data_IF_837602012803
#
_entry.id   IF_837602012803
#
_cell.length_a   1.000
_cell.length_b   1.000
_cell.length_c   1.000
_cell.angle_alpha   90.00
_cell.angle_beta   90.00
_cell.angle_gamma   90.00
#
_symmetry.space_group_name_H-M   'P 1'
#
loop_
_entity.id
_entity.type
_entity.pdbx_description
1 polymer ?
2 non-polymer ?
3 water ?
#
# COMPACT_ATOMS: atom_id res chain seq x y z
N UNK A 1 -4.36 -19.06 -18.94
CA UNK A 1 -3.45 -17.90 -19.18
C UNK A 1 -2.28 -18.28 -20.08
N UNK A 2 -1.77 -17.33 -20.87
CA UNK A 2 -0.63 -17.70 -21.73
C UNK A 2 0.54 -18.17 -20.89
N UNK A 3 1.32 -19.09 -21.43
CA UNK A 3 2.49 -19.62 -20.73
C UNK A 3 3.56 -18.53 -20.55
N UNK A 4 3.62 -17.61 -21.51
CA UNK A 4 4.58 -16.51 -21.42
C UNK A 4 3.97 -15.26 -22.02
N UNK A 5 4.46 -14.11 -21.57
CA UNK A 5 3.98 -12.80 -22.02
C UNK A 5 5.17 -11.84 -22.08
N UNK A 6 5.19 -10.98 -23.10
CA UNK A 6 6.26 -9.96 -23.23
C UNK A 6 5.60 -8.77 -23.91
N UNK A 7 5.24 -7.77 -23.11
CA UNK A 7 4.57 -6.59 -23.63
C UNK A 7 5.45 -5.79 -24.60
N UNK A 8 6.74 -6.03 -24.59
CA UNK A 8 7.60 -5.31 -25.55
C UNK A 8 7.21 -5.75 -26.96
N UNK A 9 6.80 -7.00 -27.10
CA UNK A 9 6.40 -7.54 -28.40
C UNK A 9 5.11 -6.93 -28.91
N UNK A 10 4.38 -6.27 -28.03
CA UNK A 10 3.14 -5.63 -28.44
C UNK A 10 3.34 -4.14 -28.59
N UNK A 11 4.60 -3.69 -28.59
CA UNK A 11 4.89 -2.27 -28.73
C UNK A 11 4.29 -1.44 -27.60
N UNK A 12 4.17 -2.01 -26.40
CA UNK A 12 3.58 -1.27 -25.27
C UNK A 12 4.61 -0.80 -24.23
N UNK A 13 5.89 -0.96 -24.53
CA UNK A 13 6.93 -0.56 -23.58
C UNK A 13 7.92 0.43 -24.21
N UNK A 14 8.10 1.58 -23.56
CA UNK A 14 9.01 2.60 -24.08
C UNK A 14 10.44 2.24 -23.76
N UNK A 15 11.37 3.03 -24.30
CA UNK A 15 12.80 2.80 -24.05
C UNK A 15 13.12 2.81 -22.56
N UNK A 16 14.15 2.07 -22.17
CA UNK A 16 14.59 2.04 -20.79
C UNK A 16 15.14 3.45 -20.48
N UNK A 17 14.82 3.97 -19.29
CA UNK A 17 15.28 5.28 -18.86
C UNK A 17 16.40 5.14 -17.82
N UNK A 18 17.13 6.24 -17.62
CA UNK A 18 18.26 6.28 -16.67
C UNK A 18 17.89 7.30 -15.58
N UNK A 19 17.63 6.83 -14.37
CA UNK A 19 17.23 7.76 -13.32
C UNK A 19 18.37 8.57 -12.71
N UNK A 20 19.60 8.12 -12.91
CA UNK A 20 20.75 8.82 -12.36
C UNK A 20 20.80 8.81 -10.84
N UNK A 21 21.28 9.91 -10.25
CA UNK A 21 21.40 9.99 -8.81
C UNK A 21 20.16 10.52 -8.11
N UNK A 22 19.00 10.35 -8.74
CA UNK A 22 17.73 10.80 -8.16
C UNK A 22 16.88 9.54 -7.94
N UNK A 23 16.41 9.34 -6.70
CA UNK A 23 15.61 8.16 -6.40
C UNK A 23 14.19 8.29 -6.91
N UNK A 24 14.05 8.33 -8.24
CA UNK A 24 12.76 8.49 -8.89
C UNK A 24 12.24 7.19 -9.48
N UNK A 25 12.78 6.05 -9.04
CA UNK A 25 12.33 4.77 -9.57
C UNK A 25 10.79 4.65 -9.49
N UNK A 26 10.20 5.14 -8.40
CA UNK A 26 8.75 5.07 -8.24
C UNK A 26 8.03 5.79 -9.37
N UNK A 27 8.55 6.95 -9.77
CA UNK A 27 7.91 7.71 -10.86
C UNK A 27 8.08 6.99 -12.21
N UNK A 28 9.25 6.39 -12.43
CA UNK A 28 9.50 5.67 -13.68
C UNK A 28 8.60 4.44 -13.74
N UNK A 29 8.45 3.76 -12.61
CA UNK A 29 7.59 2.59 -12.55
C UNK A 29 6.16 2.99 -12.90
N UNK A 30 5.69 4.06 -12.28
CA UNK A 30 4.35 4.54 -12.53
C UNK A 30 4.08 4.97 -13.97
N UNK A 31 4.97 5.77 -14.57
CA UNK A 31 4.73 6.19 -15.94
C UNK A 31 4.80 4.99 -16.88
N UNK A 32 5.69 4.05 -16.59
CA UNK A 32 5.83 2.88 -17.44
C UNK A 32 4.53 2.09 -17.53
N UNK A 33 3.84 1.97 -16.41
CA UNK A 33 2.56 1.26 -16.35
C UNK A 33 1.53 2.04 -17.14
N UNK A 34 1.50 3.36 -16.98
CA UNK A 34 0.52 4.16 -17.71
C UNK A 34 0.82 4.16 -19.21
N UNK A 35 2.10 4.17 -19.56
CA UNK A 35 2.51 4.18 -20.97
C UNK A 35 1.89 2.99 -21.74
N UNK A 36 1.80 1.83 -21.10
CA UNK A 36 1.26 0.64 -21.73
C UNK A 36 -0.24 0.81 -21.98
N UNK A 37 -0.94 1.33 -20.97
CA UNK A 37 -2.37 1.57 -21.09
C UNK A 37 -2.66 2.64 -22.14
N UNK A 38 -1.83 3.67 -22.17
CA UNK A 38 -2.03 4.74 -23.15
C UNK A 38 -1.92 4.12 -24.55
N UNK A 39 -0.93 3.26 -24.73
CA UNK A 39 -0.72 2.60 -26.03
C UNK A 39 -1.93 1.73 -26.40
N UNK A 40 -2.39 0.93 -25.43
CA UNK A 40 -3.54 0.06 -25.64
C UNK A 40 -4.77 0.86 -26.01
N UNK A 41 -4.92 2.03 -25.40
CA UNK A 41 -6.08 2.86 -25.65
C UNK A 41 -6.07 3.73 -26.90
N UNK A 42 -4.93 4.32 -27.21
CA UNK A 42 -4.84 5.22 -28.36
C UNK A 42 -4.04 4.72 -29.54
N UNK A 43 -3.30 3.64 -29.34
CA UNK A 43 -2.50 3.07 -30.41
C UNK A 43 -1.12 3.70 -30.54
N UNK A 44 -0.85 4.71 -29.73
CA UNK A 44 0.44 5.41 -29.77
C UNK A 44 1.30 5.16 -28.54
N UNK A 45 2.59 4.87 -28.75
CA UNK A 45 3.51 4.63 -27.65
C UNK A 45 4.23 5.94 -27.39
N UNK A 46 4.05 6.48 -26.19
CA UNK A 46 4.60 7.77 -25.81
C UNK A 46 5.24 7.74 -24.41
N UNK A 47 6.50 8.14 -24.28
CA UNK A 47 7.09 8.15 -22.95
C UNK A 47 6.42 9.26 -22.13
N UNK A 48 6.09 8.98 -20.88
CA UNK A 48 5.44 9.98 -20.05
C UNK A 48 6.45 10.58 -19.08
N UNK A 49 6.15 11.77 -18.58
CA UNK A 49 7.05 12.50 -17.70
C UNK A 49 7.24 12.05 -16.26
N UNK A 50 8.38 11.41 -15.99
CA UNK A 50 8.71 10.99 -14.64
C UNK A 50 8.98 12.25 -13.80
N UNK A 51 9.56 13.26 -14.43
CA UNK A 51 9.86 14.52 -13.73
C UNK A 51 8.58 15.20 -13.23
N UNK A 52 7.52 15.16 -14.03
CA UNK A 52 6.23 15.75 -13.67
C UNK A 52 5.80 15.16 -12.32
N UNK A 53 6.02 13.85 -12.14
CA UNK A 53 5.64 13.21 -10.89
C UNK A 53 6.55 13.66 -9.76
N UNK A 54 7.85 13.69 -10.04
CA UNK A 54 8.84 14.10 -9.03
C UNK A 54 8.55 15.50 -8.49
N UNK A 55 8.27 16.44 -9.39
CA UNK A 55 8.03 17.83 -9.02
C UNK A 55 6.64 18.13 -8.50
N UNK A 56 5.64 17.39 -8.96
CA UNK A 56 4.27 17.67 -8.59
C UNK A 56 3.52 16.70 -7.68
N UNK A 57 3.78 15.39 -7.77
CA UNK A 57 3.10 14.42 -6.91
C UNK A 57 3.97 14.39 -5.68
N UNK A 58 3.84 15.40 -4.82
CA UNK A 58 4.73 15.49 -3.69
C UNK A 58 4.15 15.23 -2.30
N UNK A 59 4.33 16.18 -1.38
CA UNK A 59 3.87 16.04 0.00
C UNK A 59 2.46 15.53 0.16
N UNK A 60 1.52 16.10 -0.58
CA UNK A 60 0.13 15.71 -0.49
C UNK A 60 -0.06 14.23 -0.83
N UNK A 61 0.89 13.67 -1.56
CA UNK A 61 0.83 12.27 -1.97
C UNK A 61 1.80 11.39 -1.19
N UNK A 62 2.39 11.95 -0.14
CA UNK A 62 3.33 11.18 0.68
C UNK A 62 4.62 10.89 -0.06
N UNK A 63 4.87 11.57 -1.17
CA UNK A 63 6.08 11.35 -1.95
C UNK A 63 7.16 12.39 -1.62
N UNK A 64 8.41 12.03 -1.87
CA UNK A 64 9.54 12.89 -1.57
C UNK A 64 10.49 13.07 -2.76
N UNK A 65 9.93 13.14 -3.96
CA UNK A 65 10.75 13.35 -5.15
C UNK A 65 11.96 12.45 -5.29
N UNK A 66 13.15 13.05 -5.38
CA UNK A 66 14.36 12.28 -5.54
C UNK A 66 14.70 11.46 -4.32
N UNK A 67 13.89 11.59 -3.26
CA UNK A 67 14.15 10.82 -2.06
C UNK A 67 13.11 9.70 -1.84
N UNK A 68 12.36 9.38 -2.90
CA UNK A 68 11.42 8.28 -2.80
C UNK A 68 9.97 8.62 -2.95
N UNK A 69 9.19 7.62 -3.35
CA UNK A 69 7.77 7.82 -3.54
C UNK A 69 7.02 6.50 -3.73
N UNK A 70 5.74 6.62 -4.05
CA UNK A 70 4.87 5.46 -4.24
C UNK A 70 4.21 5.49 -5.61
N UNK A 71 4.08 4.33 -6.24
CA UNK A 71 3.45 4.27 -7.55
C UNK A 71 1.95 4.55 -7.42
N UNK A 72 1.32 3.97 -6.41
CA UNK A 72 -0.11 4.18 -6.23
C UNK A 72 -0.49 5.62 -6.02
N UNK A 73 0.29 6.36 -5.22
CA UNK A 73 -0.08 7.75 -4.97
C UNK A 73 0.23 8.61 -6.16
N UNK A 74 1.21 8.17 -6.96
CA UNK A 74 1.54 8.87 -8.20
C UNK A 74 0.33 8.69 -9.11
N UNK A 75 -0.23 7.47 -9.17
CA UNK A 75 -1.41 7.25 -10.01
C UNK A 75 -2.51 8.18 -9.53
N UNK A 76 -2.71 8.26 -8.21
CA UNK A 76 -3.79 9.12 -7.72
C UNK A 76 -3.55 10.59 -8.09
N UNK A 77 -2.28 11.03 -8.08
CA UNK A 77 -1.97 12.42 -8.46
C UNK A 77 -2.41 12.65 -9.90
N UNK A 78 -2.12 11.70 -10.78
CA UNK A 78 -2.53 11.84 -12.18
C UNK A 78 -4.06 11.95 -12.30
N UNK A 79 -4.75 11.15 -11.51
CA UNK A 79 -6.21 11.17 -11.52
C UNK A 79 -6.68 12.54 -11.01
N UNK A 80 -6.21 12.93 -9.83
CA UNK A 80 -6.59 14.22 -9.24
C UNK A 80 -6.26 15.39 -10.16
N UNK A 81 -5.07 15.35 -10.73
CA UNK A 81 -4.56 16.38 -11.63
C UNK A 81 -5.24 16.39 -13.00
N UNK A 82 -5.90 15.30 -13.34
CA UNK A 82 -6.57 15.17 -14.63
C UNK A 82 -5.56 15.08 -15.79
N UNK A 83 -4.36 14.57 -15.50
CA UNK A 83 -3.38 14.42 -16.55
C UNK A 83 -1.94 14.40 -16.14
N UNK A 84 -1.10 13.98 -17.07
CA UNK A 84 0.33 13.94 -16.85
C UNK A 84 0.91 14.34 -18.20
N UNK A 85 1.98 15.13 -18.18
CA UNK A 85 2.64 15.61 -19.39
C UNK A 85 3.57 14.56 -20.01
N UNK A 86 3.92 14.76 -21.27
CA UNK A 86 4.84 13.84 -21.94
C UNK A 86 6.25 14.10 -21.44
N UNK A 87 7.10 13.08 -21.55
CA UNK A 87 8.50 13.18 -21.18
C UNK A 87 9.17 14.27 -22.04
N UNK A 88 8.86 14.29 -23.34
CA UNK A 88 9.47 15.28 -24.22
C UNK A 88 9.17 16.74 -23.79
N UNK A 89 7.95 16.98 -23.32
CA UNK A 89 7.53 18.33 -22.90
C UNK A 89 8.02 18.71 -21.51
N UNK A 90 8.33 17.71 -20.70
CA UNK A 90 8.72 17.96 -19.32
C UNK A 90 9.83 16.95 -19.07
N UNK A 91 11.03 17.22 -19.60
CA UNK A 91 12.19 16.31 -19.47
C UNK A 91 12.70 16.05 -18.06
N UNK A 92 13.30 14.87 -17.92
CA UNK A 92 13.83 14.39 -16.65
C UNK A 92 15.21 14.98 -16.36
N UNK A 93 15.33 15.63 -15.21
CA UNK A 93 16.56 16.29 -14.80
C UNK A 93 17.26 15.65 -13.61
N UNK A 94 16.63 14.61 -13.05
CA UNK A 94 17.21 13.91 -11.92
C UNK A 94 17.47 14.89 -10.77
N UNK A 95 16.51 15.78 -10.56
CA UNK A 95 16.55 16.77 -9.48
C UNK A 95 15.13 17.13 -9.11
N UNK A 96 14.96 17.61 -7.88
CA UNK A 96 13.67 18.08 -7.39
C UNK A 96 13.53 19.49 -7.95
N UNK A 97 12.42 19.77 -8.63
CA UNK A 97 12.20 21.09 -9.20
C UNK A 97 10.82 21.57 -8.82
N UNK A 98 10.53 22.82 -9.13
CA UNK A 98 9.21 23.38 -8.87
C UNK A 98 8.26 22.67 -9.83
N UNK A 99 7.01 22.50 -9.44
CA UNK A 99 6.04 21.84 -10.30
C UNK A 99 5.74 22.71 -11.51
N UNK A 100 5.95 22.16 -12.70
CA UNK A 100 5.71 22.92 -13.92
C UNK A 100 4.69 22.25 -14.82
N UNK A 101 3.75 21.52 -14.24
CA UNK A 101 2.73 20.87 -15.05
C UNK A 101 1.97 21.90 -15.87
N UNK A 102 1.66 21.53 -17.12
CA UNK A 102 0.91 22.40 -18.01
C UNK A 102 0.04 21.49 -18.86
N UNK A 103 -1.27 21.62 -18.75
CA UNK A 103 -2.20 20.79 -19.49
C UNK A 103 -2.03 20.86 -21.02
N UNK A 104 -1.38 21.90 -21.52
CA UNK A 104 -1.17 22.02 -22.96
C UNK A 104 -0.20 20.93 -23.43
N UNK A 105 0.57 20.39 -22.48
CA UNK A 105 1.51 19.32 -22.82
C UNK A 105 1.04 17.94 -22.32
N UNK A 106 -0.23 17.86 -21.92
CA UNK A 106 -0.78 16.59 -21.42
C UNK A 106 -0.69 15.49 -22.46
N UNK A 107 -0.17 14.33 -22.08
CA UNK A 107 -0.10 13.20 -23.02
C UNK A 107 -0.89 11.96 -22.57
N UNK A 108 -1.40 11.99 -21.33
CA UNK A 108 -2.18 10.86 -20.84
C UNK A 108 -3.02 11.27 -19.63
N UNK A 109 -4.04 10.47 -19.34
CA UNK A 109 -4.91 10.66 -18.17
C UNK A 109 -5.00 9.31 -17.47
N UNK A 110 -5.61 9.30 -16.29
CA UNK A 110 -5.78 8.09 -15.52
C UNK A 110 -7.14 8.25 -14.80
N UNK A 111 -7.95 7.21 -14.80
CA UNK A 111 -9.24 7.27 -14.15
C UNK A 111 -9.27 6.46 -12.86
N UNK A 112 -8.36 5.50 -12.72
CA UNK A 112 -8.34 4.67 -11.53
C UNK A 112 -7.11 3.80 -11.52
N UNK A 113 -6.85 3.18 -10.36
CA UNK A 113 -5.74 2.24 -10.28
C UNK A 113 -6.19 1.08 -9.37
N UNK A 114 -5.48 -0.04 -9.48
CA UNK A 114 -5.82 -1.22 -8.70
C UNK A 114 -4.58 -1.78 -8.03
N UNK A 115 -4.69 -2.10 -6.74
CA UNK A 115 -3.55 -2.70 -6.07
C UNK A 115 -3.87 -4.19 -5.90
N UNK A 116 -2.96 -5.04 -6.34
CA UNK A 116 -3.19 -6.48 -6.26
C UNK A 116 -2.98 -7.03 -4.84
N UNK A 117 -3.60 -8.18 -4.53
CA UNK A 117 -3.45 -8.80 -3.19
C UNK A 117 -2.00 -9.15 -2.92
N UNK A 118 -1.57 -8.89 -1.69
CA UNK A 118 -0.19 -9.12 -1.30
C UNK A 118 0.36 -10.53 -1.54
N UNK A 119 1.48 -10.60 -2.25
CA UNK A 119 2.19 -11.84 -2.49
C UNK A 119 1.60 -12.92 -3.38
N UNK A 120 0.45 -12.67 -3.99
CA UNK A 120 -0.17 -13.66 -4.87
C UNK A 120 0.47 -13.59 -6.27
N UNK A 121 1.41 -14.49 -6.55
CA UNK A 121 2.07 -14.48 -7.85
C UNK A 121 1.13 -14.91 -8.97
N UNK A 122 0.12 -15.71 -8.63
CA UNK A 122 -0.87 -16.16 -9.60
C UNK A 122 -1.75 -15.00 -10.04
N UNK A 123 -2.11 -14.13 -9.09
CA UNK A 123 -2.95 -12.98 -9.41
C UNK A 123 -2.13 -12.01 -10.26
N UNK A 124 -0.86 -11.86 -9.93
CA UNK A 124 0.01 -10.97 -10.68
C UNK A 124 0.17 -11.49 -12.13
N UNK A 125 0.23 -12.81 -12.29
CA UNK A 125 0.38 -13.41 -13.62
C UNK A 125 -0.84 -13.06 -14.46
N UNK A 126 -2.01 -13.23 -13.86
CA UNK A 126 -3.27 -12.93 -14.53
C UNK A 126 -3.36 -11.45 -14.95
N UNK A 127 -2.95 -10.56 -14.05
CA UNK A 127 -2.98 -9.13 -14.35
C UNK A 127 -2.01 -8.80 -15.49
N UNK A 128 -0.81 -9.36 -15.42
CA UNK A 128 0.18 -9.09 -16.47
C UNK A 128 -0.36 -9.60 -17.81
N UNK A 129 -1.02 -10.76 -17.80
CA UNK A 129 -1.57 -11.33 -19.03
C UNK A 129 -2.78 -10.58 -19.54
N UNK A 130 -3.73 -10.30 -18.65
CA UNK A 130 -4.99 -9.68 -19.05
C UNK A 130 -5.13 -8.16 -18.99
N UNK A 131 -4.26 -7.49 -18.24
CA UNK A 131 -4.38 -6.02 -18.12
C UNK A 131 -3.22 -5.25 -18.75
N UNK A 132 -2.00 -5.68 -18.46
CA UNK A 132 -0.82 -5.03 -19.00
C UNK A 132 0.31 -5.01 -17.99
N UNK A 133 1.43 -4.31 -18.27
CA UNK A 133 2.55 -4.24 -17.35
C UNK A 133 2.05 -3.75 -15.98
N UNK A 134 2.66 -4.25 -14.92
CA UNK A 134 2.25 -3.92 -13.56
C UNK A 134 3.39 -3.34 -12.74
N UNK A 135 3.13 -2.22 -12.07
CA UNK A 135 4.16 -1.58 -11.22
C UNK A 135 4.33 -2.43 -9.97
N UNK A 136 5.59 -2.68 -9.57
CA UNK A 136 5.84 -3.47 -8.37
C UNK A 136 7.04 -2.91 -7.62
N UNK A 137 7.21 -3.37 -6.40
CA UNK A 137 8.39 -3.00 -5.63
C UNK A 137 9.17 -4.27 -5.39
N UNK A 138 10.50 -4.23 -5.47
CA UNK A 138 11.30 -5.41 -5.20
C UNK A 138 12.40 -5.03 -4.24
N UNK A 139 12.99 -6.03 -3.60
CA UNK A 139 14.10 -5.80 -2.69
C UNK A 139 15.32 -5.85 -3.63
N UNK A 140 15.82 -4.67 -3.99
CA UNK A 140 16.97 -4.60 -4.90
C UNK A 140 18.24 -4.10 -4.20
N UNK A 141 18.30 -4.23 -2.87
CA UNK A 141 19.46 -3.76 -2.13
C UNK A 141 20.65 -4.72 -2.04
N UNK A 142 20.55 -5.91 -2.59
CA UNK A 142 21.67 -6.85 -2.51
C UNK A 142 22.68 -6.67 -3.62
N UNK A 143 23.98 -6.75 -3.28
CA UNK A 143 25.06 -6.59 -4.25
C UNK A 143 24.85 -7.34 -5.56
N UNK A 144 24.33 -8.56 -5.47
CA UNK A 144 24.08 -9.38 -6.65
C UNK A 144 23.11 -8.70 -7.63
N UNK A 145 22.18 -7.91 -7.12
CA UNK A 145 21.22 -7.25 -8.01
C UNK A 145 21.88 -6.26 -8.99
N UNK A 146 22.80 -5.46 -8.47
CA UNK A 146 23.51 -4.46 -9.28
C UNK A 146 24.37 -5.11 -10.36
N UNK A 147 24.86 -6.30 -10.07
CA UNK A 147 25.74 -7.07 -10.93
C UNK A 147 25.05 -8.07 -11.83
N UNK A 148 23.72 -8.13 -11.81
CA UNK A 148 23.00 -9.09 -12.65
C UNK A 148 23.31 -8.85 -14.13
N UNK A 149 23.58 -9.93 -14.87
CA UNK A 149 23.89 -9.81 -16.29
C UNK A 149 22.95 -10.64 -17.18
N UNK A 150 22.65 -11.88 -16.79
CA UNK A 150 21.77 -12.72 -17.59
C UNK A 150 21.16 -13.86 -16.79
N UNK A 151 20.35 -14.68 -17.46
CA UNK A 151 19.75 -15.81 -16.78
C UNK A 151 18.58 -15.35 -15.92
N UNK A 152 18.23 -16.15 -14.91
CA UNK A 152 17.14 -15.79 -14.02
C UNK A 152 17.71 -15.51 -12.65
N UNK A 153 17.43 -14.29 -12.17
CA UNK A 153 17.95 -13.82 -10.89
C UNK A 153 17.29 -14.48 -9.70
N UNK A 154 18.10 -15.16 -8.90
CA UNK A 154 17.62 -15.78 -7.68
C UNK A 154 18.69 -15.51 -6.64
N UNK A 155 18.31 -14.80 -5.58
CA UNK A 155 19.24 -14.42 -4.53
C UNK A 155 18.74 -14.93 -3.17
N UNK A 156 19.41 -15.94 -2.60
CA UNK A 156 19.00 -16.50 -1.31
C UNK A 156 18.83 -15.44 -0.23
N UNK A 157 19.64 -14.39 -0.28
CA UNK A 157 19.57 -13.34 0.73
C UNK A 157 18.45 -12.34 0.49
N UNK A 158 17.68 -12.53 -0.58
CA UNK A 158 16.59 -11.59 -0.84
C UNK A 158 15.50 -11.67 0.21
N UNK A 159 14.80 -10.55 0.41
CA UNK A 159 13.74 -10.50 1.39
C UNK A 159 12.49 -9.91 0.77
N UNK A 160 11.41 -9.86 1.55
CA UNK A 160 10.16 -9.28 1.11
C UNK A 160 10.04 -7.85 1.61
N UNK A 161 11.16 -7.28 2.07
CA UNK A 161 11.19 -5.88 2.49
C UNK A 161 11.64 -5.13 1.23
N UNK A 162 10.68 -4.67 0.44
CA UNK A 162 10.97 -4.02 -0.83
C UNK A 162 11.36 -2.56 -0.73
N UNK A 163 12.18 -2.12 -1.68
CA UNK A 163 12.68 -0.76 -1.63
C UNK A 163 12.88 -0.10 -2.97
N UNK A 164 12.63 -0.83 -4.06
CA UNK A 164 12.86 -0.30 -5.40
C UNK A 164 11.66 -0.53 -6.34
N UNK A 165 11.15 0.56 -6.90
CA UNK A 165 9.99 0.48 -7.79
C UNK A 165 10.40 0.15 -9.21
N UNK A 166 9.81 -0.90 -9.78
CA UNK A 166 10.14 -1.33 -11.13
C UNK A 166 8.85 -1.70 -11.85
N UNK A 167 8.98 -2.27 -13.03
CA UNK A 167 7.82 -2.62 -13.83
C UNK A 167 7.89 -4.00 -14.42
N UNK A 168 6.86 -4.82 -14.16
CA UNK A 168 6.84 -6.18 -14.71
C UNK A 168 6.17 -6.02 -16.07
N UNK A 169 6.89 -6.39 -17.14
CA UNK A 169 6.32 -6.26 -18.48
C UNK A 169 6.08 -7.64 -19.12
N UNK A 170 6.26 -8.71 -18.34
CA UNK A 170 6.02 -10.02 -18.88
C UNK A 170 6.46 -11.11 -17.93
N UNK A 171 6.42 -12.35 -18.41
CA UNK A 171 6.82 -13.47 -17.58
C UNK A 171 7.04 -14.65 -18.53
N UNK A 172 7.71 -15.68 -18.05
CA UNK A 172 7.96 -16.82 -18.90
C UNK A 172 8.78 -17.88 -18.19
N UNK A 173 9.49 -18.66 -18.99
CA UNK A 173 10.31 -19.76 -18.49
C UNK A 173 11.60 -19.82 -19.30
N UNK A 174 12.74 -19.84 -18.62
CA UNK A 174 14.03 -19.91 -19.30
C UNK A 174 14.84 -21.06 -18.74
N UNK A 175 15.12 -22.06 -19.56
CA UNK A 175 15.89 -23.21 -19.14
C UNK A 175 15.39 -23.86 -17.85
N UNK A 176 14.09 -24.00 -17.74
CA UNK A 176 13.51 -24.63 -16.57
C UNK A 176 13.24 -23.71 -15.40
N UNK A 177 13.57 -22.43 -15.52
CA UNK A 177 13.33 -21.47 -14.43
C UNK A 177 12.28 -20.47 -14.83
N UNK A 178 11.19 -20.41 -14.07
CA UNK A 178 10.14 -19.45 -14.34
C UNK A 178 10.64 -18.07 -13.91
N UNK A 179 10.23 -17.03 -14.61
CA UNK A 179 10.71 -15.69 -14.25
C UNK A 179 9.68 -14.61 -14.56
N UNK A 180 9.92 -13.44 -13.99
CA UNK A 180 9.12 -12.24 -14.21
C UNK A 180 10.07 -11.36 -15.04
N UNK A 181 9.59 -10.74 -16.11
CA UNK A 181 10.45 -9.87 -16.95
C UNK A 181 10.27 -8.47 -16.36
N UNK A 182 11.35 -7.92 -15.81
CA UNK A 182 11.29 -6.62 -15.14
C UNK A 182 12.05 -5.48 -15.84
N UNK A 183 11.37 -4.37 -16.07
CA UNK A 183 12.01 -3.22 -16.68
C UNK A 183 12.50 -2.32 -15.53
N UNK A 184 13.80 -2.07 -15.49
CA UNK A 184 14.41 -1.23 -14.46
C UNK A 184 14.59 0.19 -15.02
N UNK A 185 15.09 1.11 -14.20
CA UNK A 185 15.30 2.48 -14.66
C UNK A 185 16.72 2.97 -14.37
N UNK A 186 17.70 2.08 -14.57
CA UNK A 186 19.12 2.39 -14.38
C UNK A 186 19.82 2.34 -15.75
N UNK A 187 19.09 2.72 -16.79
CA UNK A 187 19.64 2.75 -18.14
C UNK A 187 19.88 1.41 -18.81
N UNK A 188 20.33 1.46 -20.06
CA UNK A 188 20.63 0.24 -20.84
C UNK A 188 21.83 -0.58 -20.38
N UNK A 189 22.72 0.02 -19.61
CA UNK A 189 23.90 -0.71 -19.14
C UNK A 189 23.56 -1.75 -18.07
N UNK A 190 22.45 -1.53 -17.39
CA UNK A 190 22.04 -2.46 -16.34
C UNK A 190 21.43 -3.74 -16.89
N UNK A 191 21.89 -4.87 -16.37
CA UNK A 191 21.35 -6.17 -16.75
C UNK A 191 21.26 -6.45 -18.24
N UNK A 192 20.09 -6.90 -18.68
CA UNK A 192 19.88 -7.21 -20.10
C UNK A 192 19.26 -6.02 -20.79
N UNK A 193 20.11 -5.08 -21.21
CA UNK A 193 19.66 -3.86 -21.88
C UNK A 193 18.61 -3.14 -21.04
N UNK A 194 18.84 -3.12 -19.72
CA UNK A 194 17.96 -2.41 -18.81
C UNK A 194 16.92 -3.27 -18.11
N UNK A 195 16.87 -4.54 -18.48
CA UNK A 195 15.91 -5.49 -17.92
C UNK A 195 16.55 -6.54 -17.04
N UNK A 196 15.73 -7.14 -16.19
CA UNK A 196 16.17 -8.23 -15.34
C UNK A 196 15.06 -9.30 -15.24
N UNK A 197 15.44 -10.55 -15.41
CA UNK A 197 14.49 -11.66 -15.29
C UNK A 197 14.62 -12.08 -13.83
N UNK A 198 13.54 -11.95 -13.05
CA UNK A 198 13.58 -12.29 -11.63
C UNK A 198 12.76 -13.55 -11.36
N UNK A 199 13.25 -14.42 -10.47
CA UNK A 199 12.57 -15.68 -10.17
C UNK A 199 11.08 -15.57 -9.87
N UNK A 200 10.30 -16.42 -10.54
CA UNK A 200 8.85 -16.45 -10.40
C UNK A 200 8.39 -17.77 -9.74
N UNK A 201 7.38 -17.66 -8.88
CA UNK A 201 6.82 -18.80 -8.17
C UNK A 201 7.88 -19.41 -7.28
N UNK A 202 8.71 -18.55 -6.72
CA UNK A 202 9.76 -19.04 -5.83
C UNK A 202 9.57 -18.31 -4.49
N UNK A 203 8.36 -18.47 -3.95
CA UNK A 203 8.01 -17.87 -2.69
C UNK A 203 8.07 -16.34 -2.66
N UNK A 204 7.46 -15.68 -3.65
CA UNK A 204 7.46 -14.22 -3.69
C UNK A 204 8.89 -13.69 -3.50
N UNK A 205 9.80 -14.21 -4.31
CA UNK A 205 11.22 -13.84 -4.27
C UNK A 205 11.47 -12.33 -4.40
N UNK A 206 12.21 -11.77 -3.44
CA UNK A 206 12.52 -10.34 -3.41
C UNK A 206 11.26 -9.51 -3.31
N UNK A 207 10.16 -10.12 -2.87
CA UNK A 207 8.90 -9.39 -2.75
C UNK A 207 8.28 -8.87 -4.02
N UNK A 208 8.65 -9.45 -5.16
CA UNK A 208 8.12 -9.00 -6.43
C UNK A 208 6.59 -8.88 -6.48
N UNK A 209 5.86 -9.76 -5.81
CA UNK A 209 4.41 -9.67 -5.84
C UNK A 209 3.82 -9.06 -4.57
N UNK A 210 4.68 -8.45 -3.75
CA UNK A 210 4.23 -7.84 -2.49
C UNK A 210 3.28 -6.67 -2.66
N UNK A 211 3.67 -5.70 -3.48
CA UNK A 211 2.85 -4.51 -3.71
C UNK A 211 2.67 -4.13 -5.19
N UNK A 212 1.94 -4.94 -5.95
CA UNK A 212 1.69 -4.66 -7.37
C UNK A 212 0.47 -3.76 -7.58
N UNK A 213 0.52 -2.93 -8.61
CA UNK A 213 -0.60 -2.07 -8.93
C UNK A 213 -0.56 -1.67 -10.40
N UNK A 214 -1.72 -1.37 -10.98
CA UNK A 214 -1.73 -0.92 -12.36
C UNK A 214 -2.83 0.10 -12.54
N UNK A 215 -2.58 1.09 -13.41
CA UNK A 215 -3.55 2.14 -13.66
C UNK A 215 -4.41 1.74 -14.85
N UNK A 216 -5.51 2.46 -15.06
CA UNK A 216 -6.37 2.24 -16.20
C UNK A 216 -6.82 3.60 -16.68
N UNK A 217 -7.21 3.67 -17.95
CA UNK A 217 -7.65 4.92 -18.57
C UNK A 217 -9.12 4.81 -18.95
N UNK B 1 -25.69 9.07 2.32
CA UNK B 1 -24.96 8.51 3.51
C UNK B 1 -25.41 9.19 4.81
N UNK B 2 -25.42 8.44 5.92
CA UNK B 2 -25.85 9.06 7.18
C UNK B 2 -24.84 10.16 7.56
N UNK B 3 -25.30 11.19 8.27
CA UNK B 3 -24.42 12.29 8.69
C UNK B 3 -23.39 11.86 9.72
N UNK B 4 -23.74 10.86 10.54
CA UNK B 4 -22.85 10.32 11.58
C UNK B 4 -23.04 8.80 11.74
N UNK B 5 -21.95 8.11 12.07
CA UNK B 5 -21.96 6.67 12.25
C UNK B 5 -21.04 6.38 13.44
N UNK B 6 -21.40 5.38 14.25
CA UNK B 6 -20.55 5.00 15.38
C UNK B 6 -20.76 3.50 15.55
N UNK B 7 -19.81 2.70 15.05
CA UNK B 7 -19.90 1.25 15.12
C UNK B 7 -19.95 0.68 16.53
N UNK B 8 -19.62 1.50 17.53
CA UNK B 8 -19.68 1.01 18.91
C UNK B 8 -21.16 0.85 19.27
N UNK B 9 -22.01 1.71 18.73
CA UNK B 9 -23.46 1.60 18.99
C UNK B 9 -24.04 0.33 18.39
N UNK B 10 -23.32 -0.24 17.42
CA UNK B 10 -23.79 -1.45 16.75
C UNK B 10 -23.18 -2.74 17.32
N UNK B 11 -22.42 -2.61 18.41
CA UNK B 11 -21.79 -3.75 19.05
C UNK B 11 -20.68 -4.42 18.27
N UNK B 12 -20.01 -3.67 17.41
CA UNK B 12 -18.94 -4.22 16.57
C UNK B 12 -17.52 -3.80 16.93
N UNK B 13 -17.34 -3.20 18.11
CA UNK B 13 -16.02 -2.74 18.52
C UNK B 13 -15.66 -3.26 19.92
N UNK B 14 -14.51 -3.92 20.04
CA UNK B 14 -14.10 -4.46 21.33
C UNK B 14 -13.51 -3.37 22.22
N UNK B 15 -13.09 -3.78 23.41
CA UNK B 15 -12.49 -2.84 24.35
C UNK B 15 -11.15 -2.35 23.81
N UNK B 16 -10.78 -1.15 24.21
CA UNK B 16 -9.52 -0.56 23.79
C UNK B 16 -8.37 -1.37 24.38
N UNK B 17 -7.36 -1.66 23.55
CA UNK B 17 -6.20 -2.41 23.99
C UNK B 17 -5.02 -1.45 24.26
N UNK B 18 -4.04 -1.93 25.01
CA UNK B 18 -2.82 -1.18 25.36
C UNK B 18 -1.59 -1.85 24.74
N UNK B 19 -1.01 -1.26 23.69
CA UNK B 19 0.15 -1.88 23.04
C UNK B 19 1.44 -1.82 23.84
N UNK B 20 1.50 -0.90 24.80
CA UNK B 20 2.71 -0.80 25.61
C UNK B 20 3.90 -0.35 24.80
N UNK B 21 5.08 -0.85 25.14
CA UNK B 21 6.27 -0.43 24.42
C UNK B 21 6.52 -1.15 23.09
N UNK B 22 5.61 -2.02 22.69
CA UNK B 22 5.75 -2.75 21.43
C UNK B 22 4.99 -2.01 20.32
N UNK B 23 5.67 -1.74 19.20
CA UNK B 23 5.05 -1.03 18.09
C UNK B 23 4.13 -1.92 17.27
N UNK B 24 3.03 -2.32 17.90
CA UNK B 24 2.06 -3.21 17.27
C UNK B 24 0.78 -2.53 16.83
N UNK B 25 0.82 -1.21 16.69
CA UNK B 25 -0.37 -0.46 16.30
C UNK B 25 -1.03 -1.06 15.05
N UNK B 26 -0.19 -1.51 14.12
CA UNK B 26 -0.64 -2.13 12.86
C UNK B 26 -1.41 -3.44 13.14
N UNK B 27 -0.93 -4.22 14.10
CA UNK B 27 -1.62 -5.47 14.43
C UNK B 27 -2.99 -5.18 15.06
N UNK B 28 -3.03 -4.24 16.00
CA UNK B 28 -4.29 -3.88 16.66
C UNK B 28 -5.29 -3.30 15.67
N UNK B 29 -4.78 -2.47 14.76
CA UNK B 29 -5.64 -1.87 13.76
C UNK B 29 -6.28 -2.98 12.90
N UNK B 30 -5.48 -3.97 12.52
CA UNK B 30 -5.98 -5.05 11.67
C UNK B 30 -7.02 -5.94 12.38
N UNK B 31 -6.70 -6.41 13.59
CA UNK B 31 -7.67 -7.26 14.32
C UNK B 31 -8.93 -6.44 14.59
N UNK B 32 -8.77 -5.15 14.84
CA UNK B 32 -9.94 -4.31 15.08
C UNK B 32 -10.91 -4.34 13.91
N UNK B 33 -10.39 -4.20 12.70
CA UNK B 33 -11.26 -4.21 11.53
C UNK B 33 -11.91 -5.58 11.38
N UNK B 34 -11.12 -6.64 11.53
CA UNK B 34 -11.66 -7.99 11.38
C UNK B 34 -12.69 -8.32 12.47
N UNK B 35 -12.49 -7.80 13.68
CA UNK B 35 -13.44 -8.05 14.78
C UNK B 35 -14.85 -7.58 14.42
N UNK B 36 -14.97 -6.43 13.74
CA UNK B 36 -16.28 -5.95 13.35
C UNK B 36 -16.93 -6.89 12.32
N UNK B 37 -16.13 -7.36 11.35
CA UNK B 37 -16.66 -8.25 10.33
C UNK B 37 -17.09 -9.58 10.95
N UNK B 38 -16.32 -10.06 11.92
CA UNK B 38 -16.64 -11.31 12.61
C UNK B 38 -18.00 -11.14 13.30
N UNK B 39 -18.18 -10.02 14.02
CA UNK B 39 -19.46 -9.77 14.69
C UNK B 39 -20.58 -9.71 13.64
N UNK B 40 -20.37 -8.99 12.55
CA UNK B 40 -21.39 -8.86 11.51
C UNK B 40 -21.76 -10.22 10.92
N UNK B 41 -20.79 -11.12 10.85
CA UNK B 41 -21.02 -12.44 10.29
C UNK B 41 -21.60 -13.46 11.26
N UNK B 42 -21.05 -13.51 12.47
CA UNK B 42 -21.48 -14.52 13.43
C UNK B 42 -22.34 -14.06 14.60
N UNK B 43 -22.44 -12.75 14.81
CA UNK B 43 -23.22 -12.23 15.91
C UNK B 43 -22.42 -12.18 17.20
N UNK B 44 -21.17 -12.64 17.17
CA UNK B 44 -20.34 -12.62 18.37
C UNK B 44 -19.23 -11.59 18.27
N UNK B 45 -19.00 -10.86 19.36
CA UNK B 45 -17.94 -9.86 19.43
C UNK B 45 -16.79 -10.47 20.25
N UNK B 46 -15.67 -10.73 19.60
CA UNK B 46 -14.54 -11.32 20.32
C UNK B 46 -13.23 -10.69 19.89
N UNK B 47 -12.40 -10.33 20.86
CA UNK B 47 -11.13 -9.71 20.54
C UNK B 47 -10.28 -10.78 19.88
N UNK B 48 -9.61 -10.38 18.79
CA UNK B 48 -8.74 -11.28 18.04
C UNK B 48 -7.30 -11.04 18.48
N UNK B 49 -6.44 -12.03 18.26
CA UNK B 49 -5.06 -11.94 18.71
C UNK B 49 -4.11 -11.05 17.94
N UNK B 50 -3.81 -9.87 18.48
CA UNK B 50 -2.85 -8.98 17.84
C UNK B 50 -1.47 -9.61 17.96
N UNK B 51 -1.26 -10.38 19.03
CA UNK B 51 0.02 -11.07 19.24
C UNK B 51 0.31 -12.08 18.13
N UNK B 52 -0.72 -12.78 17.70
CA UNK B 52 -0.67 -13.79 16.62
C UNK B 52 -0.07 -13.08 15.38
N UNK B 53 -0.51 -11.83 15.12
CA UNK B 53 0.00 -11.09 13.95
C UNK B 53 1.46 -10.72 14.16
N UNK B 54 1.76 -10.15 15.31
CA UNK B 54 3.13 -9.72 15.64
C UNK B 54 4.11 -10.87 15.47
N UNK B 55 3.75 -12.04 15.99
CA UNK B 55 4.63 -13.22 15.94
C UNK B 55 4.65 -14.00 14.62
N UNK B 56 3.56 -13.97 13.88
CA UNK B 56 3.47 -14.78 12.66
C UNK B 56 3.44 -14.06 11.33
N UNK B 57 2.83 -12.88 11.28
CA UNK B 57 2.79 -12.10 10.04
C UNK B 57 4.08 -11.31 10.10
N UNK B 58 5.18 -11.98 9.81
CA UNK B 58 6.50 -11.38 9.91
C UNK B 58 7.21 -11.09 8.57
N UNK B 59 8.47 -11.50 8.44
CA UNK B 59 9.27 -11.24 7.23
C UNK B 59 8.57 -11.49 5.90
N UNK B 60 7.91 -12.64 5.77
CA UNK B 60 7.22 -12.97 4.52
C UNK B 60 6.19 -11.91 4.17
N UNK B 61 5.72 -11.16 5.17
CA UNK B 61 4.71 -10.12 4.96
C UNK B 61 5.25 -8.69 5.05
N UNK B 62 6.57 -8.55 5.03
CA UNK B 62 7.18 -7.22 5.10
C UNK B 62 6.99 -6.55 6.46
N UNK B 63 6.57 -7.32 7.46
CA UNK B 63 6.35 -6.75 8.79
C UNK B 63 7.53 -7.00 9.71
N UNK B 64 7.63 -6.19 10.75
CA UNK B 64 8.74 -6.30 11.69
C UNK B 64 8.33 -6.40 13.17
N UNK B 65 7.19 -7.03 13.43
CA UNK B 65 6.71 -7.20 14.79
C UNK B 65 6.62 -5.93 15.60
N UNK B 66 7.31 -5.87 16.74
CA UNK B 66 7.25 -4.67 17.58
C UNK B 66 7.95 -3.47 16.94
N UNK B 67 8.57 -3.69 15.78
CA UNK B 67 9.22 -2.60 15.08
C UNK B 67 8.34 -2.06 13.94
N UNK B 68 7.11 -2.57 13.83
CA UNK B 68 6.23 -2.04 12.79
C UNK B 68 5.73 -3.00 11.74
N UNK B 69 4.62 -2.65 11.10
CA UNK B 69 4.06 -3.54 10.09
C UNK B 69 2.90 -2.91 9.33
N UNK B 70 2.25 -3.71 8.49
CA UNK B 70 1.13 -3.22 7.67
C UNK B 70 -0.18 -3.94 7.93
N UNK B 71 -1.29 -3.20 7.92
CA UNK B 71 -2.60 -3.81 8.12
C UNK B 71 -2.96 -4.70 6.92
N UNK B 72 -2.67 -4.22 5.72
CA UNK B 72 -3.00 -4.99 4.51
C UNK B 72 -2.29 -6.33 4.50
N UNK B 73 -0.99 -6.34 4.78
CA UNK B 73 -0.24 -7.60 4.79
C UNK B 73 -0.63 -8.48 5.97
N UNK B 74 -1.12 -7.85 7.04
CA UNK B 74 -1.59 -8.63 8.19
C UNK B 74 -2.85 -9.38 7.70
N UNK B 75 -3.75 -8.68 6.99
CA UNK B 75 -4.96 -9.32 6.48
C UNK B 75 -4.56 -10.48 5.55
N UNK B 76 -3.55 -10.27 4.70
CA UNK B 76 -3.15 -11.35 3.79
C UNK B 76 -2.62 -12.56 4.52
N UNK B 77 -1.88 -12.34 5.60
CA UNK B 77 -1.38 -13.44 6.40
C UNK B 77 -2.57 -14.28 6.92
N UNK B 78 -3.61 -13.59 7.40
CA UNK B 78 -4.80 -14.29 7.93
C UNK B 78 -5.44 -15.14 6.81
N UNK B 79 -5.52 -14.55 5.61
CA UNK B 79 -6.07 -15.27 4.46
C UNK B 79 -5.21 -16.50 4.16
N UNK B 80 -3.92 -16.29 3.93
CA UNK B 80 -3.01 -17.38 3.63
C UNK B 80 -2.99 -18.46 4.72
N UNK B 81 -3.01 -18.01 5.97
CA UNK B 81 -2.96 -18.89 7.14
C UNK B 81 -4.24 -19.65 7.38
N UNK B 82 -5.31 -19.17 6.77
CA UNK B 82 -6.64 -19.74 6.91
C UNK B 82 -7.16 -19.56 8.34
N UNK B 83 -6.74 -18.46 8.97
CA UNK B 83 -7.22 -18.19 10.31
C UNK B 83 -6.36 -17.31 11.20
N UNK B 84 -6.95 -16.85 12.29
CA UNK B 84 -6.26 -16.07 13.30
C UNK B 84 -6.90 -16.52 14.62
N UNK B 85 -6.05 -16.70 15.64
CA UNK B 85 -6.53 -17.15 16.96
C UNK B 85 -7.21 -16.03 17.76
N UNK B 86 -7.96 -16.41 18.79
CA UNK B 86 -8.64 -15.43 19.63
C UNK B 86 -7.59 -14.79 20.52
N UNK B 87 -7.85 -13.57 20.99
CA UNK B 87 -6.92 -12.90 21.88
C UNK B 87 -6.85 -13.72 23.19
N UNK B 88 -7.99 -14.27 23.62
CA UNK B 88 -8.01 -15.06 24.86
C UNK B 88 -7.02 -16.23 24.79
N UNK B 89 -6.99 -16.93 23.66
CA UNK B 89 -6.10 -18.10 23.49
C UNK B 89 -4.64 -17.75 23.22
N UNK B 90 -4.41 -16.56 22.67
CA UNK B 90 -3.06 -16.14 22.30
C UNK B 90 -2.97 -14.68 22.74
N UNK B 91 -2.79 -14.44 24.05
CA UNK B 91 -2.71 -13.10 24.66
C UNK B 91 -1.54 -12.22 24.25
N UNK B 92 -1.74 -10.92 24.36
CA UNK B 92 -0.73 -9.93 23.98
C UNK B 92 0.33 -9.75 25.07
N UNK B 93 1.59 -9.94 24.68
CA UNK B 93 2.72 -9.79 25.58
C UNK B 93 3.59 -8.56 25.32
N UNK B 94 3.20 -7.70 24.38
CA UNK B 94 3.99 -6.50 24.06
C UNK B 94 5.45 -6.81 23.75
N UNK B 95 5.70 -7.90 23.04
CA UNK B 95 7.06 -8.24 22.64
C UNK B 95 7.02 -9.26 21.51
N UNK B 96 8.10 -9.35 20.76
CA UNK B 96 8.20 -10.28 19.64
C UNK B 96 8.42 -11.69 20.17
N UNK B 97 7.68 -12.65 19.64
CA UNK B 97 7.83 -14.04 20.05
C UNK B 97 7.80 -14.93 18.81
N UNK B 98 8.21 -16.17 18.99
CA UNK B 98 8.19 -17.14 17.90
C UNK B 98 6.70 -17.38 17.62
N UNK B 99 6.35 -17.63 16.36
CA UNK B 99 4.95 -17.86 16.01
C UNK B 99 4.36 -19.03 16.79
N UNK B 100 3.21 -18.80 17.43
CA UNK B 100 2.56 -19.86 18.18
C UNK B 100 1.16 -20.13 17.68
N UNK B 101 0.88 -19.78 16.42
CA UNK B 101 -0.46 -20.01 15.91
C UNK B 101 -0.84 -21.48 15.98
N UNK B 102 -2.10 -21.74 16.31
CA UNK B 102 -2.62 -23.09 16.35
C UNK B 102 -4.05 -22.99 15.86
N UNK B 103 -4.39 -23.80 14.84
CA UNK B 103 -5.72 -23.82 14.28
C UNK B 103 -6.80 -24.21 15.32
N UNK B 104 -6.40 -24.90 16.38
CA UNK B 104 -7.39 -25.29 17.40
C UNK B 104 -7.92 -24.08 18.15
N UNK B 105 -7.21 -22.94 18.05
CA UNK B 105 -7.65 -21.71 18.70
C UNK B 105 -8.17 -20.65 17.72
N UNK B 106 -8.43 -21.06 16.48
CA UNK B 106 -8.94 -20.11 15.48
C UNK B 106 -10.25 -19.46 15.92
N UNK B 107 -10.33 -18.14 15.77
CA UNK B 107 -11.56 -17.41 16.13
C UNK B 107 -12.13 -16.67 14.91
N UNK B 108 -11.35 -16.56 13.84
CA UNK B 108 -11.83 -15.89 12.64
C UNK B 108 -11.01 -16.28 11.42
N UNK B 109 -11.58 -16.05 10.25
CA UNK B 109 -10.89 -16.29 8.99
C UNK B 109 -11.06 -14.97 8.24
N UNK B 110 -10.45 -14.87 7.07
CA UNK B 110 -10.57 -13.68 6.24
C UNK B 110 -10.47 -14.18 4.79
N UNK B 111 -11.30 -13.66 3.90
CA UNK B 111 -11.27 -14.11 2.52
C UNK B 111 -10.59 -13.10 1.59
N UNK B 112 -10.62 -11.83 1.97
CA UNK B 112 -10.01 -10.81 1.14
C UNK B 112 -10.00 -9.48 1.86
N UNK B 113 -9.33 -8.50 1.28
CA UNK B 113 -9.33 -7.16 1.85
C UNK B 113 -9.34 -6.16 0.70
N UNK B 114 -9.76 -4.93 0.99
CA UNK B 114 -9.87 -3.89 -0.02
C UNK B 114 -9.13 -2.64 0.41
N UNK B 115 -8.36 -2.06 -0.52
CA UNK B 115 -7.61 -0.84 -0.24
C UNK B 115 -8.34 0.30 -0.95
N UNK B 116 -8.77 1.29 -0.20
CA UNK B 116 -9.49 2.44 -0.76
C UNK B 116 -8.52 3.33 -1.53
N UNK B 117 -9.03 4.11 -2.50
CA UNK B 117 -8.19 5.02 -3.29
C UNK B 117 -7.58 6.10 -2.41
N UNK B 118 -6.31 6.40 -2.67
CA UNK B 118 -5.57 7.40 -1.93
C UNK B 118 -6.20 8.76 -1.73
N UNK B 119 -6.27 9.16 -0.46
CA UNK B 119 -6.80 10.46 -0.08
C UNK B 119 -8.26 10.78 -0.27
N UNK B 120 -9.08 9.82 -0.68
CA UNK B 120 -10.49 10.13 -0.91
C UNK B 120 -11.31 10.00 0.37
N UNK B 121 -11.56 11.13 1.04
CA UNK B 121 -12.32 11.10 2.29
C UNK B 121 -13.78 10.77 2.07
N UNK B 122 -14.31 11.07 0.88
CA UNK B 122 -15.71 10.77 0.56
C UNK B 122 -15.86 9.25 0.39
N UNK B 123 -14.87 8.62 -0.20
CA UNK B 123 -14.91 7.16 -0.40
C UNK B 123 -14.74 6.48 0.98
N UNK B 124 -13.88 7.04 1.82
CA UNK B 124 -13.67 6.48 3.17
C UNK B 124 -14.98 6.57 3.95
N UNK B 125 -15.69 7.69 3.80
CA UNK B 125 -16.96 7.85 4.50
C UNK B 125 -17.96 6.78 4.07
N UNK B 126 -18.04 6.54 2.77
CA UNK B 126 -18.97 5.53 2.28
C UNK B 126 -18.65 4.14 2.82
N UNK B 127 -17.37 3.82 2.89
CA UNK B 127 -16.92 2.52 3.40
C UNK B 127 -17.24 2.34 4.89
N UNK B 128 -16.98 3.37 5.68
CA UNK B 128 -17.26 3.29 7.12
C UNK B 128 -18.76 3.14 7.32
N UNK B 129 -19.55 3.87 6.54
CA UNK B 129 -21.00 3.77 6.65
C UNK B 129 -21.56 2.44 6.16
N UNK B 130 -21.03 1.94 5.05
CA UNK B 130 -21.56 0.71 4.45
C UNK B 130 -20.88 -0.63 4.67
N UNK B 131 -19.59 -0.62 5.00
CA UNK B 131 -18.87 -1.87 5.16
C UNK B 131 -18.53 -2.16 6.62
N UNK B 132 -18.01 -1.16 7.30
CA UNK B 132 -17.64 -1.32 8.70
C UNK B 132 -16.41 -0.50 9.04
N UNK B 133 -15.85 -0.68 10.24
CA UNK B 133 -14.65 0.06 10.63
C UNK B 133 -13.54 -0.18 9.59
N UNK B 134 -12.77 0.86 9.30
CA UNK B 134 -11.71 0.80 8.30
C UNK B 134 -10.32 1.05 8.92
N UNK B 135 -9.35 0.21 8.60
CA UNK B 135 -7.99 0.37 9.11
C UNK B 135 -7.35 1.51 8.33
N UNK B 136 -6.65 2.40 9.03
CA UNK B 136 -5.99 3.54 8.37
C UNK B 136 -4.66 3.87 9.03
N UNK B 137 -3.81 4.59 8.29
CA UNK B 137 -2.53 5.04 8.81
C UNK B 137 -2.67 6.55 8.97
N UNK B 138 -2.07 7.10 10.03
CA UNK B 138 -2.13 8.55 10.24
C UNK B 138 -0.74 9.05 10.66
N UNK B 139 -0.51 10.36 10.51
CA UNK B 139 0.74 10.96 10.94
C UNK B 139 0.48 11.32 12.40
N UNK B 140 1.06 10.53 13.30
CA UNK B 140 0.90 10.75 14.73
C UNK B 140 2.22 11.20 15.34
N UNK B 141 3.16 11.61 14.49
CA UNK B 141 4.49 12.05 14.92
C UNK B 141 4.54 13.51 15.36
N UNK B 142 3.60 13.94 16.21
CA UNK B 142 3.55 15.32 16.71
C UNK B 142 3.10 15.29 18.16
N UNK B 143 3.73 16.12 19.01
CA UNK B 143 3.36 16.16 20.42
C UNK B 143 1.87 16.32 20.70
N UNK B 144 1.18 17.12 19.89
CA UNK B 144 -0.26 17.33 20.10
C UNK B 144 -1.04 16.02 20.05
N UNK B 145 -0.54 15.07 19.28
CA UNK B 145 -1.23 13.79 19.18
C UNK B 145 -1.08 13.04 20.50
N UNK B 146 0.15 13.03 21.03
CA UNK B 146 0.40 12.37 22.31
C UNK B 146 -0.34 13.08 23.44
N UNK B 147 -0.52 14.39 23.32
CA UNK B 147 -1.19 15.19 24.36
C UNK B 147 -2.70 15.33 24.23
N UNK B 148 -3.26 14.83 23.13
CA UNK B 148 -4.69 14.94 22.89
C UNK B 148 -5.52 14.44 24.06
N UNK B 149 -6.53 15.23 24.44
CA UNK B 149 -7.42 14.85 25.54
C UNK B 149 -8.88 14.79 25.09
N UNK B 150 -9.33 15.76 24.29
CA UNK B 150 -10.72 15.74 23.86
C UNK B 150 -11.02 16.72 22.72
N UNK B 151 -12.21 16.58 22.13
CA UNK B 151 -12.64 17.43 21.03
C UNK B 151 -12.16 16.96 19.67
N UNK B 152 -12.25 17.83 18.67
CA UNK B 152 -11.80 17.45 17.34
C UNK B 152 -10.36 17.87 17.15
N UNK B 153 -9.49 16.90 16.97
CA UNK B 153 -8.06 17.13 16.79
C UNK B 153 -7.69 17.68 15.42
N UNK B 154 -7.00 18.81 15.42
CA UNK B 154 -6.50 19.43 14.19
C UNK B 154 -5.10 19.93 14.54
N UNK B 155 -4.12 19.48 13.75
CA UNK B 155 -2.72 19.84 13.96
C UNK B 155 -2.15 20.52 12.71
N UNK B 156 -1.92 21.85 12.79
CA UNK B 156 -1.38 22.63 11.66
C UNK B 156 -0.16 22.00 11.01
N UNK B 157 0.69 21.38 11.82
CA UNK B 157 1.90 20.78 11.28
C UNK B 157 1.76 19.30 10.86
N UNK B 158 0.53 18.80 10.80
CA UNK B 158 0.37 17.40 10.38
C UNK B 158 0.69 17.26 8.89
N UNK B 159 1.11 16.07 8.49
CA UNK B 159 1.46 15.79 7.09
C UNK B 159 0.75 14.54 6.59
N UNK B 160 0.94 14.23 5.31
CA UNK B 160 0.34 13.03 4.74
C UNK B 160 1.32 11.87 4.81
N UNK B 161 2.43 12.07 5.51
CA UNK B 161 3.42 11.00 5.70
C UNK B 161 2.95 10.26 6.95
N UNK B 162 2.23 9.16 6.76
CA UNK B 162 1.67 8.40 7.88
C UNK B 162 2.63 7.41 8.50
N UNK B 163 2.44 7.12 9.79
CA UNK B 163 3.37 6.25 10.49
C UNK B 163 2.75 5.47 11.63
N UNK B 164 1.44 5.65 11.85
CA UNK B 164 0.74 5.02 12.98
C UNK B 164 -0.58 4.40 12.53
N UNK B 165 -0.72 3.10 12.72
CA UNK B 165 -1.94 2.41 12.30
C UNK B 165 -3.04 2.48 13.34
N UNK B 166 -4.23 2.91 12.93
CA UNK B 166 -5.37 3.00 13.85
C UNK B 166 -6.64 2.52 13.15
N UNK B 167 -7.77 2.65 13.84
CA UNK B 167 -9.03 2.16 13.30
C UNK B 167 -10.16 3.19 13.30
N UNK B 168 -10.69 3.52 12.12
CA UNK B 168 -11.80 4.47 12.06
C UNK B 168 -13.07 3.66 12.34
N UNK B 169 -13.76 3.97 13.43
CA UNK B 169 -14.98 3.25 13.79
C UNK B 169 -16.23 4.09 13.64
N UNK B 170 -16.09 5.26 13.02
CA UNK B 170 -17.24 6.11 12.81
C UNK B 170 -16.86 7.50 12.35
N UNK B 171 -17.87 8.35 12.25
CA UNK B 171 -17.63 9.74 11.86
C UNK B 171 -18.81 10.59 12.32
N UNK B 172 -18.59 11.90 12.37
CA UNK B 172 -19.65 12.79 12.78
C UNK B 172 -19.17 14.22 12.75
N UNK B 173 -19.77 15.05 13.60
CA UNK B 173 -19.40 16.44 13.70
C UNK B 173 -19.68 16.95 15.10
N UNK B 174 -18.78 17.78 15.59
CA UNK B 174 -18.93 18.35 16.93
C UNK B 174 -19.26 19.81 16.68
N UNK B 175 -20.55 20.14 16.78
CA UNK B 175 -21.00 21.49 16.54
C UNK B 175 -20.40 22.02 15.23
N UNK B 176 -20.62 21.28 14.14
CA UNK B 176 -20.11 21.71 12.85
C UNK B 176 -18.74 21.16 12.46
N UNK B 177 -17.83 21.02 13.41
CA UNK B 177 -16.50 20.50 13.11
C UNK B 177 -16.55 19.00 12.83
N UNK B 178 -16.41 18.64 11.55
CA UNK B 178 -16.46 17.24 11.15
C UNK B 178 -15.25 16.44 11.62
N UNK B 179 -15.50 15.20 11.99
CA UNK B 179 -14.41 14.36 12.48
C UNK B 179 -14.55 12.89 12.11
N UNK B 180 -13.44 12.18 12.24
CA UNK B 180 -13.37 10.73 12.04
C UNK B 180 -13.26 10.20 13.47
N UNK B 181 -14.03 9.18 13.82
CA UNK B 181 -13.95 8.61 15.18
C UNK B 181 -12.91 7.49 15.11
N UNK B 182 -11.80 7.67 15.80
CA UNK B 182 -10.68 6.74 15.75
C UNK B 182 -10.36 5.98 17.02
N UNK B 183 -10.30 4.66 16.91
CA UNK B 183 -9.91 3.79 18.03
C UNK B 183 -8.39 3.63 17.97
N UNK B 184 -7.69 4.00 19.04
CA UNK B 184 -6.23 3.89 19.09
C UNK B 184 -5.94 2.64 19.93
N UNK B 185 -4.67 2.28 20.05
CA UNK B 185 -4.29 1.11 20.83
C UNK B 185 -3.25 1.49 21.89
N UNK B 186 -3.48 2.67 22.49
CA UNK B 186 -2.60 3.20 23.52
C UNK B 186 -3.27 3.16 24.90
N UNK B 187 -4.19 2.22 25.10
CA UNK B 187 -4.86 2.11 26.38
C UNK B 187 -6.04 3.07 26.61
N UNK B 188 -6.82 2.84 27.65
CA UNK B 188 -7.99 3.68 27.89
C UNK B 188 -7.70 5.05 28.51
N UNK B 189 -6.44 5.35 28.79
CA UNK B 189 -6.12 6.64 29.36
C UNK B 189 -5.81 7.64 28.26
N UNK B 190 -5.55 7.15 27.05
CA UNK B 190 -5.27 8.03 25.93
C UNK B 190 -6.52 8.72 25.43
N UNK B 191 -6.41 10.03 25.20
CA UNK B 191 -7.51 10.82 24.67
C UNK B 191 -8.89 10.61 25.28
N UNK B 192 -9.89 10.36 24.44
CA UNK B 192 -11.25 10.15 24.95
C UNK B 192 -11.44 8.68 25.28
N UNK B 193 -10.81 8.28 26.38
CA UNK B 193 -10.84 6.91 26.87
C UNK B 193 -10.44 5.90 25.79
N UNK B 194 -9.33 6.21 25.12
CA UNK B 194 -8.79 5.36 24.07
C UNK B 194 -9.08 5.80 22.65
N UNK B 195 -9.98 6.77 22.49
CA UNK B 195 -10.35 7.25 21.17
C UNK B 195 -9.87 8.67 20.91
N UNK B 196 -9.80 9.04 19.63
CA UNK B 196 -9.44 10.41 19.26
C UNK B 196 -10.32 10.76 18.06
N UNK B 197 -10.94 11.95 18.10
CA UNK B 197 -11.76 12.38 16.99
C UNK B 197 -10.87 13.28 16.16
N UNK B 198 -10.59 12.86 14.92
CA UNK B 198 -9.70 13.57 14.03
C UNK B 198 -10.39 14.33 12.91
N UNK B 199 -9.92 15.55 12.65
CA UNK B 199 -10.53 16.41 11.62
C UNK B 199 -10.78 15.66 10.32
N UNK B 200 -12.02 15.80 9.85
CA UNK B 200 -12.49 15.15 8.62
C UNK B 200 -12.81 16.22 7.56
N UNK B 201 -12.57 15.89 6.30
CA UNK B 201 -12.81 16.84 5.22
C UNK B 201 -12.00 18.13 5.41
N UNK B 202 -10.78 17.95 5.91
CA UNK B 202 -9.82 19.03 6.14
C UNK B 202 -8.55 18.71 5.31
N UNK B 203 -8.72 18.49 4.02
CA UNK B 203 -7.60 18.18 3.16
C UNK B 203 -6.82 16.93 3.55
N UNK B 204 -7.51 15.84 3.86
CA UNK B 204 -6.84 14.60 4.24
C UNK B 204 -5.87 14.84 5.40
N UNK B 205 -6.40 15.48 6.44
CA UNK B 205 -5.63 15.81 7.64
C UNK B 205 -4.89 14.64 8.27
N UNK B 206 -3.58 14.80 8.46
CA UNK B 206 -2.69 13.79 9.04
C UNK B 206 -2.67 12.52 8.19
N UNK B 207 -3.14 12.64 6.94
CA UNK B 207 -3.15 11.51 6.02
C UNK B 207 -4.11 10.40 6.40
N UNK B 208 -5.19 10.74 7.10
CA UNK B 208 -6.14 9.73 7.55
C UNK B 208 -6.73 8.88 6.40
N UNK B 209 -6.96 9.48 5.23
CA UNK B 209 -7.50 8.71 4.11
C UNK B 209 -6.41 8.34 3.09
N UNK B 210 -5.14 8.42 3.48
CA UNK B 210 -4.07 8.06 2.57
C UNK B 210 -4.06 6.58 2.23
N UNK B 211 -4.06 5.72 3.25
CA UNK B 211 -4.02 4.28 3.00
C UNK B 211 -5.07 3.49 3.80
N UNK B 212 -6.36 3.62 3.46
CA UNK B 212 -7.37 2.89 4.19
C UNK B 212 -7.63 1.50 3.61
N UNK B 213 -7.92 0.54 4.48
CA UNK B 213 -8.21 -0.81 4.03
C UNK B 213 -9.16 -1.50 5.02
N UNK B 214 -9.89 -2.49 4.53
CA UNK B 214 -10.81 -3.25 5.37
C UNK B 214 -10.90 -4.67 4.81
N UNK B 215 -11.06 -5.65 5.72
CA UNK B 215 -11.16 -7.05 5.36
C UNK B 215 -12.60 -7.50 5.26
N UNK B 216 -12.79 -8.68 4.71
CA UNK B 216 -14.13 -9.26 4.62
C UNK B 216 -14.01 -10.73 4.91
N UNK B 217 -15.11 -11.33 5.35
CA UNK B 217 -15.14 -12.76 5.68
C UNK B 217 -16.14 -13.47 4.79
X LIG C 1 10.68 5.00 -1.06
X LIG C 1 10.81 6.69 0.71
X LIG C 1 10.24 8.10 0.88
X LIG C 1 8.13 7.45 0.09
X LIG C 1 8.56 5.99 -0.17
X LIG C 1 11.89 4.78 -0.96
X LIG C 1 8.86 8.02 1.16
X LIG C 1 10.02 5.86 -0.22
X LIG C 1 9.96 4.38 -2.00
X LIG C 1 10.63 3.46 -2.94
X LIG C 1 9.62 2.82 -3.90
X LIG C 1 8.47 2.07 -3.24
X LIG C 1 7.58 1.39 -4.28
X LIG C 1 6.43 0.58 -3.66
X LIG C 1 6.94 -0.44 -2.65
X LIG C 1 7.92 0.18 -1.63
X LIG C 1 9.03 0.98 -2.33
X LIG C 1 11.70 4.24 -3.72
X LIG C 1 11.41 5.34 -4.24
X LIG C 1 15.30 3.49 -4.43
X LIG C 1 14.51 5.56 -3.68
X LIG C 1 15.31 4.89 -2.54
X LIG C 1 12.90 3.69 -3.83
X LIG C 1 15.66 3.53 -3.04
X LIG C 1 17.06 3.22 -2.80
X LIG C 1 17.53 1.92 -3.43
X LIG C 1 18.84 1.79 -3.88
X LIG C 1 19.31 0.59 -4.44
X LIG C 1 18.44 -0.50 -4.55
X LIG C 1 17.12 -0.38 -4.12
X LIG C 1 16.67 0.82 -3.56
X LIG C 1 13.83 4.70 -6.00
X LIG C 1 14.76 5.06 -6.87
X LIG C 1 14.06 4.36 -4.52
X LIG D 1 5.72 0.84 10.28
X LIG D 1 7.99 0.04 9.76
X LIG D 1 8.63 -1.32 9.51
X LIG D 1 6.80 -2.05 8.21
X LIG D 1 6.04 -0.73 8.37
X LIG D 1 6.16 1.59 11.14
X LIG D 1 8.22 -1.84 8.25
X LIG D 1 6.54 0.06 9.50
X LIG D 1 4.41 0.75 10.05
X LIG D 1 3.48 1.56 10.84
X LIG D 1 2.04 1.30 10.39
X LIG D 1 1.80 1.52 8.89
X LIG D 1 0.31 1.48 8.57
X LIG D 1 -0.01 1.83 7.13
X LIG D 1 0.55 3.19 6.76
X LIG D 1 2.05 3.25 7.03
X LIG D 1 2.36 2.87 8.47
X LIG D 1 3.67 1.19 12.33
X LIG D 1 3.74 0.01 12.68
X LIG D 1 4.25 3.39 15.31
X LIG D 1 5.36 1.34 14.82
X LIG D 1 6.39 2.49 14.92
X LIG D 1 3.75 2.22 13.18
X LIG D 1 5.60 3.73 14.91
X LIG D 1 6.23 4.75 15.74
X LIG D 1 5.25 5.86 16.07
X LIG D 1 4.89 6.11 17.39
X LIG D 1 4.01 7.15 17.71
X LIG D 1 3.50 7.95 16.71
X LIG D 1 3.85 7.72 15.38
X LIG D 1 4.72 6.67 15.07
X LIG D 1 2.88 1.30 15.41
X LIG D 1 2.78 1.13 16.72
X LIG D 1 4.01 2.02 14.65
#
# INVERSE_FOLDING_TARGET
LPDSVDWREKGCVTEVKYQGSCGACWAFSAVGALEAQLKLKTGKLVSLSAQNLVDCSTEKYGNKGCNGGFMTTAFQYIIDNKGIDSDASYPYKAMDQKCQYDSKYRAATCSKYTELPYGREDVLKEAVANKGPVSVGVDARHPSFFLYRSGVYYEPSCTQNVNHGVLVVGYGDLNGKEYWLVKNSWGHNFGEEGYIRMARNKGNHCGIASFPSYPEIHHHHH
LPDSVDWREKGCVTEVKYQGSCGACWAFSAVGALEAQLKLKTGKLVSLSAQNLVDCSTEKYGNKGCNGGFMTTAFQYIIDNKGIDSDASYPYKAMDQKCQYDSKYRAATCSKYTELPYGREDVLKEAVANKGPVSVGVDARHPSFFLYRSGVYYEPSCTQNVNHGVLVVGYGDLNGKEYWLVKNSWGHNFGEEGYIRMARNKGNHCGIASFPSYPEIHHHHH
Y14 C01 C02 C03 C04 C05 O06 O07 N08 N09 C10 C11 C12 C13 C14 C15 C16 C17 C18 O19 C20 C21 C22 N23 N24 C25 C26 C27 C28 C29 C30 C31 C32 N33 C34
Y14 C01 C02 C03 C04 C05 O06 O07 N08 N09 C10 C11 C12 C13 C14 C15 C16 C17 C18 O19 C20 C21 C22 N23 N24 C25 C26 C27 C28 C29 C30 C31 C32 N33 C34
#
